data_IF_419760590557
#
_entry.id   IF_419760590557
#
_cell.length_a   1.000
_cell.length_b   1.000
_cell.length_c   1.000
_cell.angle_alpha   90.00
_cell.angle_beta   90.00
_cell.angle_gamma   90.00
#
_symmetry.space_group_name_H-M   'P 1'
#
loop_
_entity.id
_entity.type
_entity.pdbx_description
1 polymer ?
#
# COMPACT_ATOMS: atom_id res chain seq x y z
N UNK A 1 -17.07 4.91 26.83
CA UNK A 1 -16.27 3.74 26.34
C UNK A 1 -15.96 3.55 25.08
N UNK A 2 -16.34 4.13 24.03
CA UNK A 2 -15.28 4.21 22.80
C UNK A 2 -14.04 4.59 22.82
N UNK A 3 -13.97 5.42 23.06
CA UNK A 3 -12.70 6.51 24.01
C UNK A 3 -11.62 5.38 24.27
N UNK A 4 -11.77 4.88 25.41
CA UNK A 4 -11.02 3.67 25.99
C UNK A 4 -10.89 2.72 24.94
N UNK A 5 -11.81 2.28 24.29
CA UNK A 5 -11.71 1.22 23.33
C UNK A 5 -10.24 1.48 22.41
N UNK A 6 -10.70 2.70 21.75
CA UNK A 6 -9.68 3.45 20.94
C UNK A 6 -8.02 3.97 21.70
N UNK A 7 -7.94 4.05 22.81
CA UNK A 7 -6.73 4.38 23.74
C UNK A 7 -6.30 3.19 23.61
N UNK A 8 -7.13 1.81 24.45
CA UNK A 8 -5.94 0.55 24.45
C UNK A 8 -5.94 -0.04 22.71
N UNK A 9 -6.64 0.45 21.82
CA UNK A 9 -6.31 -0.21 20.31
C UNK A 9 -4.84 0.77 20.00
N UNK A 10 -5.22 2.33 20.38
CA UNK A 10 -3.60 2.50 20.19
C UNK A 10 -2.54 2.31 21.22
N UNK A 11 -2.62 1.87 22.31
CA UNK A 11 -1.52 1.11 22.67
C UNK A 11 -0.83 -0.12 22.60
N UNK A 12 -1.83 -0.68 22.00
CA UNK A 12 -1.46 -2.12 21.72
C UNK A 12 -0.74 -2.30 20.01
N UNK A 13 -1.24 -0.90 19.28
CA UNK A 13 -0.69 -0.59 18.01
C UNK A 13 0.37 -0.33 18.29
N UNK A 14 0.67 0.61 19.47
CA UNK A 14 1.92 1.30 19.65
C UNK A 14 2.89 -0.12 20.24
N UNK A 15 2.52 -0.36 21.42
CA UNK A 15 3.20 -1.81 21.73
C UNK A 15 3.76 -2.95 20.97
N UNK A 16 2.89 -3.18 20.01
CA UNK A 16 3.32 -4.13 19.10
C UNK A 16 4.29 -3.88 18.00
N UNK A 17 4.31 -2.35 17.80
CA UNK A 17 5.56 -1.72 16.82
C UNK A 17 7.27 -1.60 17.53
N UNK A 18 6.63 -1.75 19.20
CA UNK A 18 8.22 -1.33 19.56
C UNK A 18 8.37 -2.61 20.08
N UNK A 19 7.95 -3.70 19.89
CA UNK A 19 7.92 -5.32 20.35
C UNK A 19 9.11 -6.23 18.92
N UNK A 20 10.05 -5.28 18.22
CA UNK A 20 10.41 -5.91 16.99
C UNK A 20 11.63 -6.58 17.91
N UNK A 21 11.44 -7.99 17.60
CA UNK A 21 12.52 -9.36 17.82
C UNK A 21 13.84 -8.88 17.13
N UNK A 22 14.06 -8.03 16.50
CA UNK A 22 15.32 -7.97 16.09
C UNK A 22 15.55 -8.69 14.49
N UNK A 23 16.90 -9.81 13.77
CA UNK A 23 16.86 -10.35 13.01
C UNK A 23 16.86 -12.16 12.92
N UNK A 24 16.57 -12.59 14.27
CA UNK A 24 16.59 -13.67 14.05
C UNK A 24 15.53 -14.49 13.21
N UNK A 25 15.48 -15.98 13.02
CA UNK A 25 14.95 -16.55 12.05
C UNK A 25 15.39 -16.87 10.78
N UNK A 26 14.67 -17.34 10.18
CA UNK A 26 15.00 -17.45 8.53
C UNK A 26 14.20 -16.47 8.04
N UNK A 27 15.10 -16.28 6.52
CA UNK A 27 14.45 -14.91 5.80
C UNK A 27 13.05 -14.82 5.77
N UNK A 28 12.48 -15.87 5.51
CA UNK A 28 10.57 -16.12 5.15
C UNK A 28 10.45 -16.09 6.46
N UNK A 29 10.69 -16.19 7.50
CA UNK A 29 10.13 -15.61 9.20
C UNK A 29 9.95 -14.43 9.55
N UNK A 30 11.43 -13.92 9.14
CA UNK A 30 11.96 -12.10 9.31
C UNK A 30 10.95 -11.24 8.13
N UNK A 31 10.83 -12.09 7.08
CA UNK A 31 9.62 -11.48 6.02
C UNK A 31 8.39 -11.13 6.64
N UNK A 32 7.90 -12.39 6.98
CA UNK A 32 6.27 -13.24 7.49
C UNK A 32 6.28 -11.65 8.95
N UNK A 33 7.07 -11.78 9.82
CA UNK A 33 7.13 -10.90 10.86
C UNK A 33 6.89 -9.30 10.68
N UNK A 34 7.70 -9.24 9.74
CA UNK A 34 7.46 -7.93 9.49
C UNK A 34 6.41 -7.08 8.75
N UNK A 35 5.73 -8.16 7.70
CA UNK A 35 4.49 -8.19 7.20
C UNK A 35 3.30 -7.93 8.30
N UNK A 36 3.32 -8.62 9.23
CA UNK A 36 2.80 -8.68 10.53
C UNK A 36 2.69 -7.53 11.04
N UNK A 37 3.80 -7.33 11.54
CA UNK A 37 3.91 -6.01 12.70
C UNK A 37 3.73 -5.05 11.95
N UNK A 38 3.44 -4.91 10.49
CA UNK A 38 3.90 -4.20 9.76
C UNK A 38 2.06 -3.31 9.68
N UNK A 39 0.80 -4.68 9.15
CA UNK A 39 -0.07 -5.14 9.13
C UNK A 39 -1.11 -4.95 10.05
N UNK A 40 -0.62 -5.63 11.33
CA UNK A 40 -1.71 -6.05 12.01
C UNK A 40 -1.97 -4.28 12.85
N UNK A 41 -0.81 -3.52 13.40
CA UNK A 41 -1.17 -2.19 14.25
C UNK A 41 -2.31 -1.47 13.35
N UNK A 42 -1.89 -0.76 12.02
CA UNK A 42 -2.83 -0.21 11.53
C UNK A 42 -4.58 -1.00 11.35
N UNK A 43 -4.34 -2.39 10.77
CA UNK A 43 -5.98 -3.18 11.76
C UNK A 43 -6.68 -2.91 12.52
N UNK A 44 -5.98 -3.49 13.37
CA UNK A 44 -6.38 -2.81 14.76
C UNK A 44 -7.27 -1.81 14.70
N UNK A 45 -6.41 -0.91 14.50
CA UNK A 45 -7.15 0.72 14.32
C UNK A 45 -8.18 1.23 13.87
N UNK A 46 -7.98 0.80 12.06
CA UNK A 46 -9.14 0.60 11.15
C UNK A 46 -10.43 -0.10 12.17
N UNK A 47 -10.26 -1.15 12.54
CA UNK A 47 -11.58 -2.25 13.12
C UNK A 47 -12.02 -1.22 13.91
N UNK A 48 -11.72 -0.87 14.76
CA UNK A 48 -11.98 -0.58 16.27
C UNK A 48 -12.47 0.85 15.48
N UNK A 49 -12.42 1.76 14.64
CA UNK A 49 -12.88 2.79 14.52
C UNK A 49 -14.24 2.81 13.67
N UNK A 50 -14.29 1.57 13.21
CA UNK A 50 -15.74 1.05 12.17
C UNK A 50 -16.17 0.47 13.03
N UNK A 51 -16.08 -0.12 14.26
CA UNK A 51 -16.87 -0.97 15.48
C UNK A 51 -17.49 0.53 16.20
N UNK A 52 -16.93 1.55 15.96
CA UNK A 52 -17.08 2.54 17.17
C UNK A 52 -17.92 3.48 16.14
N UNK A 53 -18.13 3.43 14.93
CA UNK A 53 -19.09 4.56 13.74
C UNK A 53 -19.95 3.20 13.56
N UNK A 54 -19.91 1.71 13.86
CA UNK A 54 -21.18 1.16 14.01
C UNK A 54 -21.74 0.76 15.30
N UNK A 55 -21.35 1.36 16.12
CA UNK A 55 -22.11 1.57 17.41
C UNK A 55 -23.14 2.65 17.75
N UNK A 56 -22.60 3.60 16.96
CA UNK A 56 -23.67 4.88 17.16
C UNK A 56 -22.66 6.09 18.39
N UNK A 57 -23.37 7.08 18.67
CA UNK A 57 -22.61 7.79 19.43
C UNK A 57 -23.19 7.88 20.62
N UNK A 58 -24.88 7.29 20.93
CA UNK A 58 -25.23 7.15 21.47
C UNK A 58 -25.95 5.90 21.88
N UNK A 59 -25.53 5.00 23.41
CA UNK A 59 -25.63 3.90 24.15
C UNK A 59 -25.07 4.37 25.42
N UNK A 60 -24.95 3.05 26.31
CA UNK A 60 -24.06 2.58 27.60
C UNK A 60 -23.81 1.28 27.16
N UNK A 61 -22.35 1.21 26.97
CA UNK A 61 -21.89 -0.23 27.31
C UNK A 61 -20.93 -0.60 28.88
N UNK A 62 -21.43 -1.70 29.16
CA UNK A 62 -20.77 -1.70 30.50
C UNK A 62 -20.95 -1.07 31.91
N UNK A 63 -21.79 0.25 31.34
CA UNK A 63 -22.15 1.51 32.47
C UNK A 63 -21.38 2.79 32.67
N UNK A 64 -20.85 3.00 31.18
CA UNK A 64 -20.19 3.58 30.32
C UNK A 64 -20.61 4.55 29.74
N UNK A 65 -21.33 5.96 29.42
CA UNK A 65 -22.01 6.61 28.35
C UNK A 65 -20.73 6.38 27.13
N UNK A 66 -21.78 6.07 25.65
CA UNK A 66 -20.89 6.24 24.99
C UNK A 66 -20.62 8.03 24.39
N UNK A 67 -20.26 8.79 23.43
CA UNK A 67 -19.24 10.13 23.84
C UNK A 67 -19.08 10.16 22.31
N UNK A 68 -20.04 11.46 21.56
CA UNK A 68 -19.83 11.98 20.85
C UNK A 68 -18.54 12.62 20.08
N UNK A 69 -17.72 12.63 21.20
CA UNK A 69 -15.86 13.02 20.94
C UNK A 69 -15.61 11.72 19.81
N UNK A 70 -15.34 10.80 20.87
CA UNK A 70 -14.93 9.29 20.65
C UNK A 70 -15.41 8.99 19.01
N UNK A 71 -16.94 9.12 18.54
CA UNK A 71 -17.26 8.95 17.32
C UNK A 71 -16.80 10.17 16.19
N UNK A 72 -16.89 11.58 16.26
CA UNK A 72 -16.24 12.22 15.30
C UNK A 72 -15.02 11.94 15.24
N UNK A 73 -13.98 11.68 16.57
CA UNK A 73 -12.75 11.29 16.37
C UNK A 73 -12.31 10.06 15.24
N UNK A 74 -13.35 9.36 14.92
CA UNK A 74 -13.67 8.04 14.87
C UNK A 74 -14.36 8.27 13.17
N UNK A 75 -15.19 9.13 12.91
CA UNK A 75 -15.38 9.46 11.59
C UNK A 75 -14.10 10.43 10.98
N UNK A 76 -13.71 11.27 11.88
CA UNK A 76 -12.15 12.15 11.24
C UNK A 76 -11.26 11.42 10.64
N UNK A 77 -10.95 10.11 11.57
CA UNK A 77 -9.76 9.47 11.04
C UNK A 77 -10.39 8.49 9.69
N UNK A 78 -11.92 7.56 9.68
CA UNK A 78 -12.05 7.43 8.44
C UNK A 78 -12.03 8.24 6.75
N UNK A 79 -12.59 9.77 7.80
CA UNK A 79 -12.81 10.34 6.02
C UNK A 79 -11.18 10.96 6.00
N UNK A 80 -9.85 10.91 6.49
CA UNK A 80 -8.89 11.01 6.30
C UNK A 80 -8.42 10.24 5.15
N UNK A 81 -8.41 8.73 5.76
CA UNK A 81 -8.01 7.57 5.36
C UNK A 81 -8.91 7.76 4.11
N UNK A 82 -10.28 7.58 3.63
CA UNK A 82 -10.86 7.54 2.47
C UNK A 82 -10.14 8.72 1.74
N UNK A 83 -10.10 9.68 1.87
CA UNK A 83 -9.66 11.01 1.33
C UNK A 83 -7.70 10.64 0.84
N UNK A 84 -6.85 10.12 2.01
CA UNK A 84 -5.73 9.54 1.47
C UNK A 84 -5.65 8.71 0.33
N UNK A 85 -6.97 7.43 0.50
CA UNK A 85 -6.95 6.16 -0.61
C UNK A 85 -7.29 7.16 -1.75
N UNK A 86 -8.58 8.09 -1.99
CA UNK A 86 -8.59 8.79 -3.34
C UNK A 86 -7.88 9.59 -3.68
N UNK A 87 -6.90 9.73 -3.27
CA UNK A 87 -5.91 10.93 -3.66
C UNK A 87 -4.81 9.99 -4.10
N UNK A 88 -4.11 9.15 -3.79
CA UNK A 88 -3.75 7.54 -4.27
C UNK A 88 -4.17 7.00 -5.18
N UNK A 89 -5.43 6.59 -5.83
CA UNK A 89 -5.91 6.63 -6.70
C UNK A 89 -6.13 6.67 -7.70
N UNK A 90 -6.27 8.65 -7.79
CA UNK A 90 -6.20 9.30 -8.47
C UNK A 90 -4.95 9.54 -8.98
N UNK A 91 -3.98 9.77 -8.21
CA UNK A 91 -2.25 9.55 -8.44
C UNK A 91 -1.72 8.80 -9.73
N UNK A 92 -2.43 7.31 -9.04
CA UNK A 92 -2.06 6.02 -9.93
C UNK A 92 -3.11 6.52 -11.26
N UNK A 93 -4.31 6.53 -11.06
CA UNK A 93 -4.96 6.39 -12.73
C UNK A 93 -3.75 7.86 -13.62
N UNK A 94 -3.73 8.91 -13.20
CA UNK A 94 -3.00 10.05 -13.70
C UNK A 94 -1.30 9.32 -14.53
N UNK A 95 -0.98 8.72 -13.33
CA UNK A 95 0.39 8.00 -14.06
C UNK A 95 0.51 6.72 -15.19
N UNK A 96 -1.02 5.93 -14.81
CA UNK A 96 -1.05 5.15 -16.04
C UNK A 96 -1.51 5.94 -17.04
N UNK A 97 -2.27 7.06 -17.16
CA UNK A 97 -3.07 8.03 -18.40
C UNK A 97 -1.81 8.68 -19.14
N UNK A 98 -0.68 9.38 -18.36
CA UNK A 98 0.38 9.67 -18.83
C UNK A 98 1.06 8.84 -19.68
N UNK A 99 1.04 7.53 -19.01
CA UNK A 99 2.21 6.60 -19.86
C UNK A 99 1.27 6.38 -20.95
N UNK A 100 -0.08 6.00 -21.40
CA UNK A 100 -0.27 5.71 -22.90
C UNK A 100 -0.16 6.73 -22.97
N UNK A 101 0.31 8.08 -23.16
CA UNK A 101 0.55 8.47 -23.93
C UNK A 101 1.87 8.60 -24.93
N UNK A 102 2.32 7.45 -23.97
CA UNK A 102 4.02 7.36 -24.67
C UNK A 102 3.97 6.15 -26.09
N UNK A 103 4.58 5.94 -26.89
CA UNK A 103 4.47 5.22 -28.28
C UNK A 103 4.61 3.49 -27.69
N UNK A 104 3.93 2.76 -28.06
CA UNK A 104 3.86 1.35 -27.87
C UNK A 104 5.58 0.59 -28.71
N UNK A 105 5.90 -0.39 -27.90
CA UNK A 105 6.25 -1.13 -28.95
C UNK A 105 5.82 -2.77 -28.53
N UNK A 106 6.47 -3.28 -29.54
CA UNK A 106 6.33 -4.74 -29.78
C UNK A 106 7.54 -5.77 -29.95
N UNK A 107 8.42 -6.18 -28.79
CA UNK A 107 9.36 -6.88 -28.78
C UNK A 107 8.99 -8.05 -28.20
N UNK A 108 9.70 -9.08 -28.88
CA UNK A 108 9.69 -10.74 -28.56
C UNK A 108 8.51 -11.26 -27.36
N UNK A 109 7.00 -10.58 -28.14
CA UNK A 109 5.93 -10.87 -27.89
C UNK A 109 5.11 -10.28 -26.58
N UNK A 110 6.47 -9.12 -26.09
CA UNK A 110 5.94 -8.75 -25.22
C UNK A 110 5.13 -6.85 -25.74
N UNK A 111 4.53 -6.35 -25.21
CA UNK A 111 3.76 -5.04 -25.38
C UNK A 111 4.45 -4.15 -24.37
N UNK A 112 4.40 -2.90 -24.26
CA UNK A 112 4.05 -2.11 -23.51
C UNK A 112 4.79 -0.74 -24.46
N UNK A 113 4.87 0.24 -22.88
CA UNK A 113 5.47 1.64 -23.75
C UNK A 113 6.64 2.08 -23.69
N UNK A 114 6.99 2.91 -24.44
CA UNK A 114 8.46 3.37 -24.84
C UNK A 114 9.09 5.15 -23.75
N UNK A 115 9.57 5.28 -22.83
CA UNK A 115 10.05 6.05 -22.99
C UNK A 115 10.96 6.62 -23.31
N UNK A 116 11.29 7.99 -23.49
CA UNK A 116 11.94 8.86 -24.44
C UNK A 116 13.01 9.26 -23.57
N UNK A 117 13.71 8.71 -23.02
CA UNK A 117 14.84 8.61 -21.84
C UNK A 117 16.23 7.77 -22.66
N UNK A 118 17.20 7.86 -22.36
CA UNK A 118 18.45 7.37 -22.18
C UNK A 118 18.40 6.13 -21.05
N UNK A 119 17.88 7.20 -19.53
CA UNK A 119 18.42 6.71 -18.34
C UNK A 119 18.11 4.95 -18.87
N UNK A 120 18.47 4.05 -18.33
CA UNK A 120 17.98 2.50 -18.04
C UNK A 120 16.95 2.31 -17.19
N UNK A 121 15.79 2.13 -17.31
CA UNK A 121 14.53 1.82 -16.91
C UNK A 121 13.44 0.92 -17.84
N UNK A 122 13.30 0.00 -16.28
CA UNK A 122 11.82 -1.13 -16.46
C UNK A 122 11.51 -1.25 -15.49
N UNK A 123 9.88 -1.29 -15.76
CA UNK A 123 8.87 -1.30 -14.42
C UNK A 123 7.01 -1.32 -15.32
N UNK A 124 6.76 -2.17 -14.12
CA UNK A 124 5.18 -2.35 -14.15
C UNK A 124 4.68 -1.50 -13.60
N UNK A 125 3.50 -0.08 -14.22
CA UNK A 125 3.20 1.01 -13.75
C UNK A 125 1.98 1.03 -13.88
N UNK A 126 1.37 1.49 -12.82
CA UNK A 126 -0.57 1.71 -12.35
C UNK A 126 -0.62 0.80 -11.35
N UNK A 127 -1.98 0.55 -11.22
CA UNK A 127 -2.75 0.13 -9.68
C UNK A 127 -3.44 -1.43 -10.25
N UNK A 128 -4.55 -1.15 -10.75
CA UNK A 128 -5.48 -2.41 -11.01
C UNK A 128 -4.96 -3.40 -12.43
N UNK A 129 -4.53 -2.63 -13.71
CA UNK A 129 -3.87 -3.06 -14.88
C UNK A 129 -2.63 -2.53 -15.18
N UNK A 130 -1.58 -2.74 -14.43
CA UNK A 130 -0.64 -1.93 -14.56
C UNK A 130 0.26 -2.76 -16.23
N UNK A 131 0.62 -1.26 -16.98
CA UNK A 131 1.28 -1.37 -18.25
C UNK A 131 2.78 -1.81 -18.27
N UNK A 132 3.65 -2.38 -18.80
CA UNK A 132 5.00 -2.42 -18.85
C UNK A 132 5.38 -1.21 -19.67
N UNK A 133 6.60 -0.29 -18.52
CA UNK A 133 7.21 0.41 -19.57
C UNK A 133 8.51 0.36 -19.59
N UNK A 134 9.11 0.88 -20.57
CA UNK A 134 10.74 0.57 -20.59
C UNK A 134 11.16 2.19 -21.30
N UNK A 135 12.67 2.38 -21.20
CA UNK A 135 13.25 3.30 -21.22
C UNK A 135 13.42 2.93 -22.60
N UNK A 136 13.99 4.23 -24.17
CA UNK A 136 14.83 3.75 -25.11
C UNK A 136 16.08 3.60 -24.72
N UNK A 137 16.44 4.10 -23.97
CA UNK A 137 18.14 3.40 -22.96
C UNK A 137 18.44 2.85 -22.93
N UNK A 138 17.46 1.19 -22.13
CA UNK A 138 17.42 0.24 -21.72
C UNK A 138 17.19 -0.80 -23.22
N UNK A 139 16.47 -0.68 -24.05
CA UNK A 139 16.11 -0.92 -25.26
C UNK A 139 17.24 -0.72 -26.19
N UNK A 140 18.44 0.10 -26.37
CA UNK A 140 19.65 0.04 -27.15
C UNK A 140 20.78 -0.69 -26.33
N UNK A 141 20.66 -0.29 -24.85
CA UNK A 141 21.78 -1.00 -23.92
C UNK A 141 21.86 -2.16 -23.77
N UNK A 142 20.81 -3.15 -23.95
CA UNK A 142 20.69 -4.53 -23.79
C UNK A 142 20.48 -5.48 -24.72
N UNK A 143 21.49 -6.73 -25.22
CA UNK A 143 20.89 -7.46 -26.03
C UNK A 143 19.57 -8.24 -26.29
N UNK A 144 18.97 -9.43 -26.86
CA UNK A 144 18.23 -9.59 -26.82
C UNK A 144 17.94 -10.85 -25.57
N UNK A 145 18.75 -11.34 -25.18
CA UNK A 145 19.01 -12.37 -23.83
C UNK A 145 18.58 -11.33 -22.57
N UNK A 146 19.67 -10.34 -22.42
CA UNK A 146 19.20 -9.63 -21.32
C UNK A 146 17.65 -8.99 -21.31
N UNK A 147 17.37 -8.28 -22.57
CA UNK A 147 15.75 -8.10 -22.57
C UNK A 147 15.08 -8.83 -22.05
N UNK A 148 15.43 -10.14 -22.58
CA UNK A 148 14.11 -11.40 -22.23
C UNK A 148 14.03 -11.32 -20.86
N UNK A 149 15.64 -11.45 -20.01
CA UNK A 149 15.23 -11.83 -18.69
C UNK A 149 14.93 -10.83 -17.78
N UNK A 150 15.00 -9.04 -18.11
CA UNK A 150 14.75 -8.12 -17.91
C UNK A 150 13.04 -8.18 -18.16
N UNK A 151 12.39 -8.52 -19.16
CA UNK A 151 10.87 -8.80 -18.98
C UNK A 151 10.47 -9.94 -18.67
N UNK A 152 11.06 -11.26 -17.81
CA UNK A 152 10.54 -12.08 -17.71
C UNK A 152 10.64 -11.86 -16.11
N UNK A 153 11.13 -10.82 -15.47
CA UNK A 153 11.49 -10.17 -14.45
C UNK A 153 10.24 -9.22 -13.82
N UNK A 154 9.71 -8.68 -14.81
CA UNK A 154 8.83 -7.71 -14.76
C UNK A 154 7.08 -7.87 -15.18
N UNK A 155 7.37 -9.79 -15.49
CA UNK A 155 6.07 -10.27 -15.94
C UNK A 155 5.83 -10.95 -14.61
N UNK A 156 7.19 -11.24 -14.08
CA UNK A 156 6.79 -11.74 -12.39
C UNK A 156 6.43 -11.04 -11.39
N UNK A 157 6.35 -9.34 -11.55
CA UNK A 157 5.63 -8.59 -10.76
C UNK A 157 3.75 -8.06 -10.89
N UNK A 158 3.67 -8.41 -12.77
CA UNK A 158 2.76 -8.60 -12.99
C UNK A 158 1.66 -9.47 -12.35
N UNK A 159 2.27 -11.31 -12.57
CA UNK A 159 1.32 -12.14 -12.42
C UNK A 159 0.81 -11.98 -10.89
N UNK A 160 2.23 -11.88 -10.30
CA UNK A 160 2.07 -11.66 -8.66
C UNK A 160 1.56 -10.19 -8.05
N UNK A 161 1.18 -9.36 -8.75
CA UNK A 161 -0.04 -8.60 -8.53
C UNK A 161 0.80 -7.22 -7.66
N UNK A 162 2.05 -7.32 -8.22
CA UNK A 162 2.65 -6.13 -7.15
C UNK A 162 2.36 -4.88 -6.93
N UNK A 163 2.08 -4.26 -8.02
CA UNK A 163 1.79 -2.53 -7.98
C UNK A 163 0.24 -3.11 -7.09
N UNK A 164 -0.41 -3.99 -7.41
CA UNK A 164 -1.62 -4.09 -6.91
C UNK A 164 -1.34 -4.01 -4.88
N UNK A 165 -0.40 -5.16 -4.52
CA UNK A 165 -0.23 -5.47 -2.91
C UNK A 165 0.51 -3.88 -2.70
N UNK A 166 1.14 -3.24 -3.27
CA UNK A 166 2.51 -1.74 -2.89
C UNK A 166 1.46 -0.80 -2.68
N UNK A 167 0.22 -0.81 -3.78
CA UNK A 167 -0.96 0.33 -3.38
C UNK A 167 -1.37 0.69 -1.69
N UNK A 168 -2.14 -1.09 -1.74
CA UNK A 168 -2.50 -1.04 -0.59
C UNK A 168 -1.76 -0.76 0.60
N UNK A 169 -0.22 -1.37 0.85
CA UNK A 169 0.61 -1.46 1.71
C UNK A 169 1.09 -0.09 1.87
N UNK A 170 1.33 0.94 1.12
CA UNK A 170 1.31 2.47 0.71
C UNK A 170 0.89 2.78 1.37
N UNK A 171 -0.67 3.05 0.85
CA UNK A 171 -2.18 3.68 1.79
C UNK A 171 -1.92 3.38 3.01
N UNK A 172 -1.61 1.91 3.08
CA UNK A 172 -1.84 1.98 4.92
C UNK A 172 -0.72 2.44 5.95
N UNK A 173 0.44 2.06 5.25
CA UNK A 173 1.38 2.69 6.28
C UNK A 173 1.35 4.74 5.91
N UNK A 174 0.76 5.02 4.83
CA UNK A 174 0.62 6.51 4.78
C UNK A 174 -0.90 7.10 5.79
N UNK A 175 -1.51 6.27 6.34
CA UNK A 175 -2.63 6.42 7.40
C UNK A 175 -1.88 6.03 8.18
N UNK A 176 -1.06 5.17 8.72
CA UNK A 176 -0.49 4.78 10.39
C UNK A 176 1.27 5.52 10.00
N UNK A 177 1.29 6.67 9.44
CA UNK A 177 3.05 7.52 9.62
C UNK A 177 3.73 7.72 10.56
N UNK A 178 2.82 8.07 11.68
CA UNK A 178 3.26 8.21 12.97
C UNK A 178 3.31 7.37 13.97
N UNK A 179 2.58 5.88 13.46
CA UNK A 179 3.21 5.08 14.59
C UNK A 179 4.76 4.32 14.27
N UNK A 180 5.29 3.87 15.80
CA UNK A 180 6.89 3.57 15.49
C UNK A 180 7.38 2.77 14.61
N UNK A 181 8.55 2.84 13.57
CA UNK A 181 8.68 1.96 12.89
C UNK A 181 9.18 1.02 13.39
#
# INVERSE_FOLDING_TARGET
>A
MHLIMILMAMGLAWGLRLAWPGTSGSWRERWQRALLLFLWPPLLLMMTVLAVLCMGPQGEMVGLQAGWFSYFLALSFLGFAGVSCLKLAWQGWRSVRQIRTHPQFDLSGQRGRVLDTTTLFSAQIGFWHPELVVSQGLLQALDQPHLNAVFAHEQGHYYYRDTFWFFWLGWIRSCTAWLPY
#
